data_IF_416340795084
#
_entry.id   IF_416340795084
#
_cell.length_a   1.000
_cell.length_b   1.000
_cell.length_c   1.000
_cell.angle_alpha   90.00
_cell.angle_beta   90.00
_cell.angle_gamma   90.00
#
_symmetry.space_group_name_H-M   'P 1'
#
loop_
_entity.id
_entity.type
_entity.pdbx_description
1 polymer ?
#
# COMPACT_ATOMS: atom_id res chain seq x y z
N UNK A 1 1.20 -21.47 11.82
CA UNK A 1 0.30 -21.40 10.57
C UNK A 1 0.50 -19.70 10.78
N UNK A 2 0.76 -18.71 9.96
CA UNK A 2 0.96 -17.11 9.89
C UNK A 2 -0.40 -16.81 9.89
N UNK A 3 -0.33 -15.82 11.02
CA UNK A 3 -1.85 -15.14 10.73
C UNK A 3 -1.59 -13.69 9.64
N UNK A 4 -2.40 -13.78 8.32
CA UNK A 4 -2.00 -12.87 7.60
C UNK A 4 -3.65 -11.44 7.76
N UNK A 5 -3.77 -11.13 9.26
CA UNK A 5 -4.92 -10.50 9.12
C UNK A 5 -3.31 -9.15 10.06
N UNK A 6 -2.68 -9.53 10.43
CA UNK A 6 -2.00 -8.79 11.14
C UNK A 6 -0.87 -7.96 10.13
N UNK A 7 -0.98 -6.45 9.88
CA UNK A 7 -0.34 -5.92 8.78
C UNK A 7 0.92 -6.01 8.66
N UNK A 8 2.01 -6.41 9.56
CA UNK A 8 3.64 -6.60 9.46
C UNK A 8 3.17 -8.06 8.72
N UNK A 9 3.06 -8.97 8.83
CA UNK A 9 2.44 -10.49 7.86
C UNK A 9 2.02 -9.96 6.55
N UNK A 10 1.24 -9.17 6.30
CA UNK A 10 0.82 -8.74 5.12
C UNK A 10 1.93 -7.94 4.11
N UNK A 11 2.37 -7.02 5.18
CA UNK A 11 3.98 -6.46 4.08
C UNK A 11 5.03 -7.75 3.91
N UNK A 12 5.08 -8.09 4.72
CA UNK A 12 5.77 -9.62 4.18
C UNK A 12 5.54 -10.47 3.03
N UNK A 13 4.28 -11.29 2.97
CA UNK A 13 3.25 -11.74 1.76
C UNK A 13 3.72 -10.57 0.66
N UNK A 14 3.37 -9.25 0.65
CA UNK A 14 3.53 -8.86 -0.45
C UNK A 14 5.15 -8.65 -1.04
N UNK A 15 6.11 -8.60 -0.26
CA UNK A 15 7.32 -8.45 -0.81
C UNK A 15 7.67 -9.21 -1.19
N UNK A 16 7.13 -10.75 -0.20
CA UNK A 16 7.78 -11.85 -0.43
C UNK A 16 8.94 -12.21 0.59
N UNK A 17 9.09 -11.94 1.52
CA UNK A 17 9.64 -12.10 2.94
C UNK A 17 9.15 -12.86 3.42
N UNK A 18 8.65 -14.17 3.51
CA UNK A 18 8.30 -14.93 3.63
C UNK A 18 9.30 -16.31 4.45
N UNK A 19 10.20 -16.04 4.41
CA UNK A 19 10.94 -17.31 4.88
C UNK A 19 11.50 -16.61 6.64
N UNK A 20 10.64 -17.49 7.40
CA UNK A 20 10.90 -16.72 8.65
C UNK A 20 12.51 -17.67 9.00
N UNK A 21 13.10 -18.19 8.64
CA UNK A 21 14.51 -18.69 9.15
C UNK A 21 15.40 -17.36 8.65
N UNK A 22 15.19 -17.12 7.26
CA UNK A 22 16.54 -15.63 7.15
C UNK A 22 15.73 -14.88 6.20
N UNK A 23 14.84 -14.15 7.01
CA UNK A 23 13.85 -12.83 6.71
C UNK A 23 14.75 -11.71 6.09
N UNK A 24 14.34 -10.94 4.73
CA UNK A 24 15.00 -9.87 4.29
C UNK A 24 15.23 -8.46 5.21
N UNK A 25 14.15 -8.71 5.98
CA UNK A 25 13.56 -7.51 7.12
C UNK A 25 12.78 -8.05 8.09
N UNK A 26 14.38 -7.66 9.22
CA UNK A 26 13.18 -7.80 11.27
C UNK A 26 11.72 -7.34 10.84
N UNK A 27 11.23 -7.95 12.56
CA UNK A 27 10.05 -7.02 12.57
C UNK A 27 10.20 -5.50 12.60
N UNK A 28 11.25 -5.73 13.58
CA UNK A 28 10.84 -4.03 13.89
C UNK A 28 11.08 -2.77 12.87
N UNK A 29 12.17 -3.50 11.35
CA UNK A 29 12.28 -2.95 10.09
C UNK A 29 10.62 -3.22 9.53
N UNK A 30 10.24 -3.54 9.40
CA UNK A 30 8.63 -3.86 8.75
C UNK A 30 7.69 -3.17 9.49
N UNK A 31 7.38 -2.88 10.62
CA UNK A 31 7.24 -1.75 11.77
C UNK A 31 6.98 -0.54 11.31
N UNK A 32 8.56 -0.34 11.15
CA UNK A 32 9.34 0.98 10.57
C UNK A 32 8.41 1.45 9.42
N UNK A 33 8.49 0.43 8.28
CA UNK A 33 7.67 0.99 7.01
C UNK A 33 6.25 1.26 6.80
N UNK A 34 5.65 0.46 8.07
CA UNK A 34 4.02 0.63 8.35
C UNK A 34 4.04 1.72 9.16
N UNK A 35 4.94 2.31 10.03
CA UNK A 35 4.69 3.51 10.97
C UNK A 35 4.85 4.17 9.67
N UNK A 36 5.83 4.70 8.95
CA UNK A 36 6.30 5.78 8.01
C UNK A 36 4.80 5.73 6.89
N UNK A 37 4.11 4.82 6.61
CA UNK A 37 3.42 4.60 5.87
C UNK A 37 1.87 5.00 6.05
N UNK A 38 1.90 4.99 7.76
CA UNK A 38 0.50 5.59 8.42
C UNK A 38 -0.31 4.23 8.84
N UNK A 39 0.67 3.45 8.53
CA UNK A 39 -0.33 1.66 8.54
C UNK A 39 -1.03 1.50 7.72
N UNK A 40 -0.65 2.21 6.41
CA UNK A 40 -0.93 1.68 5.11
C UNK A 40 0.04 0.56 4.48
N UNK A 41 -0.61 -0.57 4.46
CA UNK A 41 0.20 -2.05 4.05
C UNK A 41 0.62 -1.80 2.36
N UNK A 42 0.14 -1.27 1.62
CA UNK A 42 0.34 -1.16 0.39
C UNK A 42 1.70 -0.24 0.17
N UNK A 43 1.50 1.27 1.07
CA UNK A 43 2.55 1.75 1.04
C UNK A 43 3.54 1.53 1.52
N UNK A 44 3.65 0.52 3.22
CA UNK A 44 4.91 0.18 3.74
C UNK A 44 5.68 -0.76 2.75
N UNK A 45 4.93 -1.61 2.16
CA UNK A 45 5.37 -2.76 0.68
C UNK A 45 6.10 -1.91 0.09
N UNK A 46 5.55 -0.94 -0.89
CA UNK A 46 6.02 -0.59 -1.76
C UNK A 46 7.78 0.15 -1.32
N UNK A 47 7.78 0.55 0.15
CA UNK A 47 8.88 1.25 0.81
C UNK A 47 9.98 0.26 0.77
N UNK A 48 9.41 -0.93 1.06
CA UNK A 48 10.37 -2.29 1.26
C UNK A 48 10.80 -2.49 0.14
N UNK A 49 10.24 -2.87 -0.82
CA UNK A 49 10.91 -2.83 -2.32
C UNK A 49 11.60 -2.19 -2.99
N UNK A 50 11.52 -0.84 -2.61
CA UNK A 50 12.40 0.69 -2.72
C UNK A 50 13.74 0.20 -2.10
N UNK A 51 13.65 -0.61 -0.73
CA UNK A 51 14.62 -0.17 -0.06
C UNK A 51 15.47 -1.73 -0.96
N UNK A 52 14.76 -2.66 -0.92
CA UNK A 52 15.36 -4.07 -1.39
C UNK A 52 15.86 -3.47 -3.20
N UNK A 53 15.65 -2.74 -3.64
CA UNK A 53 15.76 -2.20 -5.38
C UNK A 53 16.89 -1.26 -5.25
N UNK A 54 17.48 -0.73 -3.64
CA UNK A 54 18.42 0.19 -3.05
C UNK A 54 19.82 -0.78 -3.40
N UNK A 55 19.37 -1.39 -2.43
CA UNK A 55 20.68 -2.57 -2.15
C UNK A 55 21.18 -3.67 -3.43
N UNK A 56 19.92 -4.03 -4.64
CA UNK A 56 20.02 -4.53 -5.73
C UNK A 56 21.07 -3.62 -6.61
N UNK A 57 20.31 -2.27 -6.39
CA UNK A 57 21.54 -1.50 -7.04
C UNK A 57 23.17 -0.75 -6.96
N UNK A 58 22.74 -0.94 -5.30
CA UNK A 58 24.21 -0.72 -4.76
C UNK A 58 25.36 -2.53 -4.85
N UNK A 59 24.39 -3.46 -4.83
CA UNK A 59 25.28 -4.61 -5.24
C UNK A 59 25.95 -4.60 -6.14
N UNK A 60 24.70 -4.55 -7.49
CA UNK A 60 25.36 -4.48 -8.67
C UNK A 60 26.52 -3.58 -9.05
N UNK A 61 26.58 -2.25 -8.71
CA UNK A 61 27.46 -1.73 -8.63
C UNK A 61 29.18 -1.77 -7.95
N UNK A 62 28.75 -2.72 -7.11
CA UNK A 62 30.23 -3.81 -6.79
C UNK A 62 30.54 -4.79 -7.20
N UNK A 63 29.71 -5.52 -7.80
CA UNK A 63 29.92 -6.51 -8.73
C UNK A 63 30.35 -6.27 -10.34
N UNK A 64 29.85 -4.78 -10.59
CA UNK A 64 30.68 -4.33 -11.84
C UNK A 64 32.24 -3.80 -11.59
N UNK A 65 32.64 -3.92 -10.30
CA UNK A 65 34.29 -4.23 -9.88
C UNK A 65 34.48 -5.25 -9.66
N UNK A 66 34.09 -6.37 -10.18
CA UNK A 66 34.56 -8.20 -9.96
C UNK A 66 33.23 -8.69 -10.92
N UNK A 67 33.95 -8.75 -12.04
CA UNK A 67 33.36 -9.58 -12.90
C UNK A 67 32.19 -10.71 -12.58
N UNK A 68 30.67 -10.26 -12.16
CA UNK A 68 30.05 -11.19 -12.17
C UNK A 68 28.79 -10.99 -13.19
N UNK A 69 28.00 -11.18 -13.46
CA UNK A 69 27.29 -11.23 -14.44
C UNK A 69 25.60 -11.53 -13.62
N UNK A 70 25.29 -10.26 -12.99
CA UNK A 70 23.54 -10.48 -12.36
C UNK A 70 23.08 -8.57 -13.08
N UNK A 71 21.94 -8.74 -13.83
CA UNK A 71 21.86 -7.55 -14.08
C UNK A 71 20.94 -6.98 -12.90
N UNK A 72 21.52 -6.10 -11.76
CA UNK A 72 20.90 -6.02 -10.88
C UNK A 72 20.33 -4.39 -11.09
N UNK A 73 20.95 -4.15 -12.49
CA UNK A 73 19.78 -2.12 -12.78
C UNK A 73 18.44 -3.10 -13.33
N UNK A 74 18.44 -3.97 -13.90
CA UNK A 74 16.96 -4.47 -14.49
C UNK A 74 16.07 -4.78 -13.39
N UNK A 75 16.90 -5.47 -12.26
CA UNK A 75 15.96 -6.16 -11.09
C UNK A 75 15.35 -4.85 -10.06
N UNK A 76 16.27 -3.82 -9.87
CA UNK A 76 15.74 -2.97 -9.31
C UNK A 76 14.55 -1.82 -9.87
N UNK A 77 14.94 -1.82 -11.13
CA UNK A 77 14.05 -1.30 -12.53
C UNK A 77 12.58 -2.01 -12.09
N UNK A 78 12.40 -3.05 -12.51
CA UNK A 78 11.05 -4.25 -12.13
C UNK A 78 10.54 -3.73 -10.43
N UNK A 79 11.52 -4.04 -9.54
CA UNK A 79 10.80 -3.54 -7.95
C UNK A 79 10.61 -2.62 -8.09
N UNK A 80 11.12 -1.10 -8.32
CA UNK A 80 10.45 0.40 -8.72
C UNK A 80 9.55 0.33 -8.72
N UNK A 81 8.73 -0.59 -10.70
CA UNK A 81 7.74 -0.32 -11.08
C UNK A 81 6.16 -1.50 -10.06
N UNK A 82 6.46 -2.03 -9.37
CA UNK A 82 6.39 -3.01 -8.51
C UNK A 82 5.63 -1.86 -7.35
N UNK A 83 6.82 -1.07 -7.00
CA UNK A 83 6.50 -0.25 -5.72
C UNK A 83 5.43 0.74 -6.36
N UNK A 84 5.54 1.38 -7.75
CA UNK A 84 5.00 2.53 -8.28
C UNK A 84 3.22 1.98 -8.35
N UNK A 85 3.07 0.37 -8.64
CA UNK A 85 1.60 0.11 -8.92
C UNK A 85 0.93 -0.22 -7.50
N UNK A 86 1.85 -0.59 -6.46
CA UNK A 86 1.31 -0.84 -4.87
C UNK A 86 1.04 0.73 -4.46
N UNK A 87 1.58 2.42 -4.66
CA UNK A 87 1.49 3.44 -3.95
C UNK A 87 0.03 3.74 -5.01
N UNK A 88 -0.16 3.24 -6.58
CA UNK A 88 -1.52 3.70 -7.53
C UNK A 88 -2.72 3.19 -6.42
N UNK A 89 -2.56 1.90 -6.07
CA UNK A 89 -3.50 1.00 -5.81
C UNK A 89 -3.93 1.47 -4.17
N UNK A 90 -2.89 2.20 -3.43
CA UNK A 90 -3.04 2.51 -2.01
C UNK A 90 -3.82 3.79 -2.48
N UNK A 91 -2.89 4.89 -3.46
CA UNK A 91 -3.87 6.21 -3.63
C UNK A 91 -5.65 5.76 -4.21
N UNK A 92 -5.93 4.89 -4.70
CA UNK A 92 -7.74 4.14 -5.35
C UNK A 92 -8.17 3.64 -3.80
N UNK A 93 -7.49 3.37 -3.03
CA UNK A 93 -8.22 2.51 -2.09
C UNK A 93 -8.76 3.90 -1.14
N UNK A 94 -7.37 4.94 -0.60
CA UNK A 94 -7.88 6.14 0.10
C UNK A 94 -9.09 6.85 -0.89
N UNK A 95 -9.21 7.03 -1.90
CA UNK A 95 -10.40 7.99 -2.91
C UNK A 95 -11.02 7.23 -2.51
N UNK A 96 -11.25 5.62 -2.90
CA UNK A 96 -13.06 5.00 -2.70
C UNK A 96 -12.95 4.99 -1.05
N UNK A 97 -12.34 5.19 -0.01
CA UNK A 97 -12.55 5.17 1.23
C UNK A 97 -13.46 7.26 1.80
N UNK A 98 -12.70 7.75 1.16
CA UNK A 98 -13.62 9.43 0.70
C UNK A 98 -14.88 9.00 0.14
N UNK A 99 -15.39 8.16 -1.08
CA UNK A 99 -16.26 8.29 -1.99
C UNK A 99 -17.20 7.37 -0.90
N UNK A 100 -17.88 7.05 0.77
CA UNK A 100 -18.37 5.89 0.93
C UNK A 100 -19.12 7.48 2.17
N UNK A 101 -19.95 7.83 1.41
CA UNK A 101 -20.57 8.85 2.36
C UNK A 101 -21.09 8.25 3.69
N UNK A 102 -20.38 8.40 4.90
CA UNK A 102 -20.67 8.20 6.35
C UNK A 102 -22.23 8.93 6.49
N UNK A 103 -22.53 10.22 5.57
CA UNK A 103 -23.70 10.57 6.34
C UNK A 103 -24.78 10.49 4.48
N UNK A 104 -25.10 9.42 4.36
CA UNK A 104 -26.56 8.80 4.09
C UNK A 104 -27.78 9.12 5.01
N UNK A 105 -27.93 10.48 5.06
CA UNK A 105 -28.59 10.93 5.95
C UNK A 105 -29.87 9.53 5.71
N UNK A 106 -30.39 8.90 7.12
CA UNK A 106 -31.88 8.65 6.87
C UNK A 106 -32.95 9.59 6.58
N UNK A 107 -33.45 8.94 5.52
CA UNK A 107 -35.18 9.86 5.10
C UNK A 107 -35.32 9.77 6.53
N UNK A 108 -35.66 11.04 7.34
CA UNK A 108 -36.43 10.90 8.43
C UNK A 108 -37.15 12.24 7.83
N UNK A 109 -38.38 11.87 6.94
CA UNK A 109 -39.76 12.78 7.28
C UNK A 109 -39.91 13.59 5.88
N UNK A 110 -41.15 13.40 5.38
CA UNK A 110 -42.05 14.38 4.84
C UNK A 110 -41.90 14.11 3.29
N UNK A 111 -42.83 13.88 2.95
CA UNK A 111 -43.36 14.26 1.62
C UNK A 111 -43.65 16.01 1.70
N UNK A 112 -42.97 16.56 0.69
CA UNK A 112 -43.16 17.81 0.77
C UNK A 112 -45.02 17.98 -0.11
N UNK A 113 -45.43 18.21 0.51
CA UNK A 113 -46.63 19.18 1.02
C UNK A 113 -46.33 20.92 0.18
N UNK A 114 -46.31 20.47 -0.61
CA UNK A 114 -46.49 22.47 -1.38
C UNK A 114 -47.34 23.13 -0.60
N UNK A 115 -46.91 23.86 0.27
CA UNK A 115 -47.06 25.33 0.89
C UNK A 115 -47.90 26.50 -0.57
N UNK A 116 -49.08 26.40 -0.57
CA UNK A 116 -49.19 26.86 -2.01
C UNK A 116 -51.05 26.67 -2.13
N UNK A 117 -51.65 25.70 -1.85
CA UNK A 117 -53.00 25.99 -2.16
C UNK A 117 -53.80 26.61 -1.29
N UNK A 118 -53.90 27.71 -1.53
CA UNK A 118 -54.63 28.71 -0.56
C UNK A 118 -56.19 28.65 -1.72
N UNK A 119 -57.05 28.24 -1.01
CA UNK A 119 -58.58 27.90 -2.09
C UNK A 119 -59.28 29.01 -2.23
N UNK A 120 -59.17 30.13 -3.32
CA UNK A 120 -60.24 31.53 -3.16
C UNK A 120 -61.20 31.08 -4.12
N UNK A 121 -62.28 31.15 -2.40
CA UNK A 121 -63.61 31.33 -3.40
C UNK A 121 -64.22 32.64 -3.77
#
# INVERSE_FOLDING_TARGET
MVDYTVPENQVRLIIGDTNAADPDFDDDQIRGFLTIARGSVLRAAADALDAIATDEALLSKKIQTQDRASDGPAVADALRKHATALRKRADEEEAAEDDDPFFTAFAIGGEGRAEGEEHRL
#
